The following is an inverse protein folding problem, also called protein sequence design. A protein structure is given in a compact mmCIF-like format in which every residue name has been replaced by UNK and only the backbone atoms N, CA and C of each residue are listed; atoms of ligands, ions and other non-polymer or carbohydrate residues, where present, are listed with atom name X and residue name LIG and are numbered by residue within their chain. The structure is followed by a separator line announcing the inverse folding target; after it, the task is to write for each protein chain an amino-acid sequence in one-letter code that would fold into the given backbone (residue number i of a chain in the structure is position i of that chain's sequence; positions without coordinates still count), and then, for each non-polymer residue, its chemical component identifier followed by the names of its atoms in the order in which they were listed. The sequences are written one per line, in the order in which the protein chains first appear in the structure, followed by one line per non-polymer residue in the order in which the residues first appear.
data_IF_450479030977
#
_entry.id   IF_450479030977
#
_cell.length_a   1.000
_cell.length_b   1.000
_cell.length_c   1.000
_cell.angle_alpha   90.00
_cell.angle_beta   90.00
_cell.angle_gamma   90.00
#
_symmetry.space_group_name_H-M   'P 1'
#
loop_
_entity.id
_entity.type
_entity.pdbx_description
1 polymer ?
#
# COMPACT_ATOMS: atom_id res chain seq x y z
N UNK A 1 0.55 -7.62 10.68
CA UNK A 1 1.71 -8.51 10.41
C UNK A 1 3.29 -8.29 10.28
N UNK A 2 4.04 -9.53 10.64
CA UNK A 2 5.25 -9.66 10.44
C UNK A 2 5.45 -9.50 9.01
N UNK A 3 6.51 -8.44 8.36
CA UNK A 3 6.93 -7.78 7.14
C UNK A 3 7.95 -9.88 6.93
N UNK A 4 7.58 -10.16 5.36
CA UNK A 4 8.11 -11.43 5.41
C UNK A 4 9.85 -11.07 5.32
N UNK A 5 10.57 -11.80 6.14
CA UNK A 5 12.04 -11.65 5.69
C UNK A 5 12.51 -12.44 4.68
N UNK A 6 13.24 -11.60 3.68
CA UNK A 6 13.91 -11.58 2.40
C UNK A 6 14.76 -12.54 2.79
N UNK A 7 15.23 -13.90 1.91
CA UNK A 7 15.74 -14.86 1.58
C UNK A 7 17.53 -14.36 1.41
N UNK A 8 18.41 -15.21 1.53
CA UNK A 8 20.03 -14.42 1.36
C UNK A 8 20.04 -14.30 0.18
N UNK A 9 21.11 -13.44 -0.69
CA UNK A 9 21.67 -12.71 -1.69
C UNK A 9 22.05 -14.29 -2.78
N UNK A 10 21.87 -14.30 -3.42
CA UNK A 10 22.36 -15.49 -4.57
C UNK A 10 23.38 -14.77 -5.24
N UNK A 11 24.54 -15.55 -4.99
CA UNK A 11 25.86 -15.35 -6.14
C UNK A 11 25.94 -16.55 -6.77
N UNK A 12 25.39 -16.69 -8.43
CA UNK A 12 25.08 -17.66 -9.40
C UNK A 12 26.11 -17.93 -10.16
N UNK A 13 26.82 -18.80 -10.25
CA UNK A 13 27.87 -18.78 -11.57
C UNK A 13 26.71 -19.43 -12.80
N UNK A 14 27.56 -20.03 -14.06
CA UNK A 14 26.47 -20.35 -15.05
C UNK A 14 26.32 -21.75 -14.87
N UNK A 15 27.03 -22.22 -14.18
CA UNK A 15 26.73 -24.07 -14.13
C UNK A 15 25.74 -24.09 -13.41
N UNK A 16 25.06 -23.17 -12.27
CA UNK A 16 24.56 -23.39 -11.29
C UNK A 16 22.99 -22.61 -12.08
N UNK A 17 23.27 -21.74 -12.86
CA UNK A 17 22.53 -21.71 -13.34
C UNK A 17 21.69 -22.71 -14.43
N UNK A 18 22.69 -23.04 -14.95
CA UNK A 18 22.31 -23.93 -16.26
C UNK A 18 21.48 -25.13 -15.61
N UNK A 19 22.08 -25.87 -14.24
CA UNK A 19 21.66 -26.53 -13.61
C UNK A 19 20.03 -26.40 -12.73
N UNK A 20 19.91 -24.69 -13.02
CA UNK A 20 18.31 -24.41 -12.12
C UNK A 20 17.83 -24.65 -13.25
N UNK A 21 17.72 -24.21 -14.24
CA UNK A 21 16.91 -23.71 -15.56
C UNK A 21 16.30 -25.55 -16.31
N UNK A 22 17.55 -26.70 -15.95
CA UNK A 22 17.01 -27.69 -16.44
C UNK A 22 16.32 -28.65 -15.23
N UNK A 23 16.54 -28.23 -14.30
CA UNK A 23 15.50 -28.74 -13.23
C UNK A 23 14.33 -28.00 -13.20
N UNK A 24 13.97 -26.51 -13.37
CA UNK A 24 12.86 -26.44 -13.33
C UNK A 24 11.94 -26.87 -14.77
N UNK A 25 12.49 -27.35 -16.15
CA UNK A 25 11.92 -27.75 -16.97
C UNK A 25 11.42 -28.98 -16.61
N UNK A 26 13.03 -29.79 -16.39
CA UNK A 26 11.86 -31.43 -15.48
C UNK A 26 10.85 -31.47 -14.92
N UNK A 27 10.82 -29.96 -13.92
CA UNK A 27 9.91 -30.43 -13.14
C UNK A 27 8.47 -29.59 -14.02
N UNK A 28 8.27 -28.83 -14.66
CA UNK A 28 7.46 -28.32 -15.38
C UNK A 28 6.84 -29.97 -16.21
N UNK A 29 7.89 -30.07 -17.23
CA UNK A 29 7.35 -31.53 -18.10
C UNK A 29 6.78 -32.22 -16.94
N UNK A 30 7.21 -32.74 -15.31
CA UNK A 30 6.58 -33.35 -14.48
C UNK A 30 4.91 -33.14 -14.39
N UNK A 31 4.63 -32.28 -14.01
CA UNK A 31 3.50 -31.62 -13.63
C UNK A 31 2.83 -31.62 -14.87
N UNK A 32 3.48 -30.63 -15.93
CA UNK A 32 2.46 -31.69 -17.79
C UNK A 32 2.25 -33.15 -17.52
N UNK A 33 2.97 -33.31 -17.59
CA UNK A 33 2.57 -35.51 -17.52
C UNK A 33 1.28 -35.42 -16.45
N UNK A 34 1.33 -35.23 -15.78
CA UNK A 34 -0.15 -35.24 -14.34
C UNK A 34 -0.86 -34.54 -14.41
N UNK A 35 -0.82 -33.59 -15.52
CA UNK A 35 -2.42 -32.82 -15.59
C UNK A 35 -2.44 -31.85 -15.10
N UNK A 36 -1.36 -31.01 -14.31
CA UNK A 36 -1.27 -30.26 -13.30
C UNK A 36 -0.54 -28.66 -13.97
N UNK A 37 -0.14 -28.75 -15.62
CA UNK A 37 0.23 -27.93 -16.18
C UNK A 37 -0.25 -28.22 -17.27
N UNK A 38 -0.24 -26.93 -18.73
CA UNK A 38 -0.77 -27.40 -19.88
C UNK A 38 0.39 -27.69 -20.35
N UNK A 39 0.16 -28.54 -21.29
CA UNK A 39 1.24 -29.08 -22.04
C UNK A 39 2.02 -28.80 -23.38
N UNK A 40 1.38 -27.77 -23.39
CA UNK A 40 2.23 -26.31 -24.31
C UNK A 40 2.87 -25.46 -23.79
N UNK A 41 2.71 -25.64 -22.22
CA UNK A 41 3.47 -24.89 -21.43
C UNK A 41 5.09 -24.42 -21.60
N UNK A 42 5.86 -23.76 -21.91
CA UNK A 42 7.30 -23.60 -21.63
C UNK A 42 7.94 -22.95 -20.25
N UNK A 43 9.13 -22.86 -20.27
CA UNK A 43 10.28 -22.34 -19.34
C UNK A 43 10.14 -21.38 -20.12
N UNK A 44 10.26 -20.79 -21.36
CA UNK A 44 10.04 -19.65 -21.43
C UNK A 44 8.62 -18.40 -21.08
N UNK A 45 7.67 -18.99 -21.18
CA UNK A 45 6.25 -18.82 -20.69
C UNK A 45 6.30 -18.23 -19.44
N UNK A 46 7.18 -19.49 -18.93
CA UNK A 46 6.78 -19.49 -17.01
C UNK A 46 7.27 -18.01 -16.82
N UNK A 47 8.80 -17.59 -17.35
CA UNK A 47 8.99 -16.36 -16.69
C UNK A 47 9.27 -15.24 -17.41
N UNK A 48 7.72 -14.91 -18.68
CA UNK A 48 7.25 -14.07 -19.18
C UNK A 48 5.74 -13.57 -18.68
N UNK A 49 5.28 -14.59 -18.11
CA UNK A 49 3.44 -14.33 -17.51
C UNK A 49 3.90 -14.51 -15.89
N UNK A 50 3.85 -13.82 -15.48
CA UNK A 50 3.60 -13.54 -14.05
C UNK A 50 2.07 -14.68 -13.52
N UNK A 51 1.19 -15.01 -14.10
CA UNK A 51 0.40 -15.68 -13.47
C UNK A 51 0.63 -16.72 -13.74
N UNK A 52 0.77 -17.33 -14.83
CA UNK A 52 1.47 -18.44 -15.46
C UNK A 52 2.56 -18.89 -14.28
N UNK A 53 3.88 -17.86 -13.44
CA UNK A 53 5.08 -18.44 -12.66
C UNK A 53 4.08 -18.60 -11.92
N UNK A 54 2.82 -18.08 -11.08
CA UNK A 54 2.41 -17.79 -9.78
C UNK A 54 1.38 -19.40 -9.40
N UNK A 55 0.70 -19.42 -11.04
CA UNK A 55 0.17 -21.11 -10.53
C UNK A 55 1.58 -21.92 -10.84
N UNK A 56 2.20 -21.89 -11.20
CA UNK A 56 3.32 -23.03 -12.00
C UNK A 56 3.74 -23.23 -10.21
N UNK A 57 4.52 -22.23 -9.57
CA UNK A 57 4.79 -22.13 -8.04
C UNK A 57 3.83 -22.44 -7.49
N UNK A 58 2.49 -22.54 -7.09
CA UNK A 58 1.37 -22.94 -6.22
C UNK A 58 1.33 -24.25 -7.10
N UNK A 59 1.21 -25.12 -8.16
CA UNK A 59 1.00 -26.31 -8.58
C UNK A 59 2.60 -27.29 -7.88
N UNK A 60 3.54 -26.46 -7.89
CA UNK A 60 5.02 -27.30 -7.38
C UNK A 60 4.50 -27.07 -6.26
N UNK A 61 4.33 -26.18 -5.21
CA UNK A 61 4.38 -26.08 -4.01
C UNK A 61 3.06 -27.39 -3.19
N UNK A 62 2.41 -27.44 -4.14
CA UNK A 62 0.76 -28.41 -3.46
C UNK A 62 1.22 -29.99 -4.09
N UNK A 63 2.06 -30.19 -5.38
CA UNK A 63 2.53 -31.29 -5.34
C UNK A 63 3.93 -32.15 -5.69
N UNK A 64 4.81 -31.67 -4.18
CA UNK A 64 5.84 -31.70 -4.85
C UNK A 64 6.45 -33.11 -4.71
N UNK A 65 6.22 -33.73 -3.89
CA UNK A 65 6.33 -35.20 -3.89
C UNK A 65 6.38 -36.10 -5.18
N UNK A 66 6.06 -35.26 -6.23
CA UNK A 66 6.11 -36.06 -7.68
C UNK A 66 7.32 -35.67 -8.31
N UNK A 67 7.87 -34.74 -7.57
CA UNK A 67 9.26 -33.49 -8.17
C UNK A 67 10.30 -34.26 -7.09
N UNK A 68 10.04 -35.56 -6.30
CA UNK A 68 11.44 -36.26 -5.49
C UNK A 68 12.51 -35.87 -6.04
N UNK A 69 12.87 -36.85 -7.17
CA UNK A 69 13.35 -37.27 -8.31
C UNK A 69 14.57 -36.43 -8.51
N UNK A 70 13.88 -35.14 -8.92
CA UNK A 70 14.51 -34.00 -9.43
C UNK A 70 14.86 -32.78 -8.61
N UNK A 71 13.93 -32.93 -7.80
CA UNK A 71 14.55 -31.36 -6.37
C UNK A 71 15.49 -32.26 -5.28
N UNK A 72 16.10 -32.76 -5.27
CA UNK A 72 17.36 -33.36 -4.72
C UNK A 72 18.30 -32.67 -3.40
N UNK A 73 18.78 -33.05 -2.09
CA UNK A 73 19.96 -32.26 -1.92
C UNK A 73 21.28 -33.31 -2.22
N UNK A 74 22.56 -32.33 -1.33
CA UNK A 74 23.61 -33.37 -1.83
C UNK A 74 23.56 -34.64 -1.53
N UNK A 75 23.21 -35.47 -0.49
CA UNK A 75 23.12 -36.99 -0.06
C UNK A 75 22.24 -37.42 -1.14
N UNK A 76 21.43 -36.52 -1.83
CA UNK A 76 20.54 -37.53 -2.46
C UNK A 76 19.18 -37.82 -2.30
N UNK A 77 18.77 -37.19 -1.35
CA UNK A 77 17.47 -37.28 -0.32
C UNK A 77 16.46 -36.11 -1.48
N UNK A 78 14.98 -36.15 -1.25
CA UNK A 78 14.14 -35.06 -1.17
C UNK A 78 14.19 -34.20 -0.87
N UNK A 79 14.06 -32.50 -1.38
CA UNK A 79 14.18 -31.55 -0.37
C UNK A 79 12.74 -31.15 0.16
N UNK A 80 12.54 -31.05 1.31
CA UNK A 80 11.60 -30.72 1.56
C UNK A 80 11.06 -28.91 2.77
N UNK A 81 12.54 -29.26 3.31
CA UNK A 81 12.50 -27.26 3.83
C UNK A 81 12.96 -26.40 2.86
N UNK A 82 12.59 -25.55 2.43
CA UNK A 82 13.03 -24.23 1.58
C UNK A 82 14.54 -23.50 2.05
N UNK A 83 14.73 -23.94 2.85
CA UNK A 83 16.08 -23.10 3.12
C UNK A 83 16.77 -24.62 3.05
N UNK A 84 16.71 -25.27 2.67
CA UNK A 84 17.51 -26.65 2.37
C UNK A 84 18.27 -26.44 1.28
N UNK A 85 19.92 -26.58 1.08
CA UNK A 85 20.42 -26.48 -0.09
C UNK A 85 20.07 -27.84 -1.28
N UNK A 86 20.13 -27.22 -2.45
CA UNK A 86 20.06 -28.28 -3.23
C UNK A 86 20.89 -28.89 -4.03
N UNK A 87 21.41 -29.63 -4.68
CA UNK A 87 22.76 -30.14 -5.11
C UNK A 87 23.43 -29.14 -5.92
N UNK A 88 22.86 -27.80 -6.32
CA UNK A 88 23.31 -26.62 -6.71
C UNK A 88 23.66 -25.76 -5.89
N UNK A 89 24.08 -25.97 -4.86
CA UNK A 89 24.49 -25.27 -4.02
C UNK A 89 23.29 -23.98 -4.04
N UNK A 90 22.02 -24.17 -4.09
CA UNK A 90 21.04 -22.65 -3.87
C UNK A 90 19.73 -23.84 -2.84
N UNK A 91 18.84 -22.56 -2.45
CA UNK A 91 18.10 -23.16 -2.19
C UNK A 91 16.72 -23.12 -2.60
N UNK A 92 15.42 -23.34 -2.10
CA UNK A 92 13.92 -23.16 -3.02
C UNK A 92 13.61 -22.02 -2.96
N UNK A 93 13.92 -21.24 -2.17
CA UNK A 93 13.48 -19.78 -1.36
C UNK A 93 14.27 -19.19 -2.59
N UNK A 94 15.63 -19.17 -2.81
CA UNK A 94 16.87 -18.84 -3.94
C UNK A 94 16.56 -19.12 -5.44
N UNK A 95 16.04 -19.86 -5.61
CA UNK A 95 15.42 -20.47 -6.75
C UNK A 95 14.42 -19.50 -7.10
N UNK A 96 13.05 -19.85 -6.26
CA UNK A 96 11.99 -18.76 -6.28
C UNK A 96 12.39 -17.23 -6.42
N UNK A 97 12.97 -16.75 -5.63
CA UNK A 97 13.37 -15.26 -5.43
C UNK A 97 14.26 -14.93 -7.48
N UNK A 98 15.07 -15.83 -7.45
CA UNK A 98 15.13 -15.81 -9.45
C UNK A 98 14.06 -15.68 -10.29
N UNK A 99 13.56 -16.89 -10.04
CA UNK A 99 11.99 -16.53 -10.91
C UNK A 99 11.66 -15.71 -11.01
N UNK A 100 10.76 -15.11 -9.85
CA UNK A 100 10.30 -14.02 -9.74
C UNK A 100 10.87 -12.55 -10.34
N UNK A 101 12.47 -12.23 -10.00
CA UNK A 101 13.11 -11.29 -10.77
C UNK A 101 13.45 -11.34 -11.87
N UNK A 102 13.64 -13.05 -12.83
CA UNK A 102 13.63 -12.88 -13.66
C UNK A 102 12.20 -12.54 -14.79
N UNK A 103 11.02 -12.91 -13.74
CA UNK A 103 9.84 -12.39 -14.62
C UNK A 103 9.51 -11.15 -14.24
N UNK A 104 9.85 -10.35 -13.14
CA UNK A 104 9.83 -8.53 -13.43
C UNK A 104 10.73 -8.10 -14.29
N UNK A 105 11.69 -8.89 -14.34
CA UNK A 105 12.46 -8.09 -15.90
C UNK A 105 11.60 -8.47 -16.72
N UNK A 106 11.21 -9.25 -17.10
CA UNK A 106 10.33 -9.37 -18.62
C UNK A 106 9.08 -8.71 -18.37
N UNK A 107 8.50 -8.42 -17.66
CA UNK A 107 7.21 -7.54 -17.10
C UNK A 107 7.62 -5.57 -17.39
N UNK A 108 8.83 -5.57 -16.99
CA UNK A 108 9.52 -4.33 -16.82
C UNK A 108 10.09 -3.78 -18.02
N UNK A 109 10.73 -4.82 -18.98
CA UNK A 109 10.73 -4.68 -20.70
C UNK A 109 9.99 -5.39 -21.48
N UNK A 110 8.83 -4.97 -20.67
CA UNK A 110 7.52 -5.17 -22.13
C UNK A 110 7.56 -4.36 -22.94
N UNK A 111 7.61 -2.85 -22.38
CA UNK A 111 7.46 -1.74 -23.32
C UNK A 111 8.29 -1.37 -23.84
N UNK A 112 9.25 -1.01 -25.06
CA UNK A 112 9.95 -0.65 -25.74
C UNK A 112 10.32 0.75 -25.64
N UNK A 113 11.06 1.65 -25.18
CA UNK A 113 10.26 2.88 -25.22
C UNK A 113 11.76 3.63 -26.86
N UNK A 114 11.47 4.76 -27.37
CA UNK A 114 12.24 5.01 -28.56
C UNK A 114 13.45 6.32 -27.52
N UNK A 115 14.34 5.80 -27.78
CA UNK A 115 15.37 7.01 -27.06
C UNK A 115 16.51 7.28 -28.26
N UNK A 116 16.24 8.47 -28.74
CA UNK A 116 17.76 9.29 -28.91
C UNK A 116 18.72 9.57 -28.44
N UNK A 117 19.57 8.55 -29.14
CA UNK A 117 21.00 8.37 -28.52
C UNK A 117 22.04 9.21 -29.88
N UNK A 118 23.26 10.16 -29.12
CA UNK A 118 23.86 10.91 -30.08
C UNK A 118 24.99 9.64 -30.45
N UNK A 119 24.97 9.09 -31.35
CA UNK A 119 25.94 8.57 -31.60
C UNK A 119 27.05 9.24 -32.43
N UNK A 120 28.35 8.79 -32.48
CA UNK A 120 29.79 9.12 -33.43
C UNK A 120 29.51 8.86 -34.40
N UNK A 121 29.25 8.94 -35.84
CA UNK A 121 29.28 7.92 -36.61
C UNK A 121 30.78 8.49 -37.53
N UNK A 122 31.46 7.80 -38.05
CA UNK A 122 32.49 8.56 -38.46
C UNK A 122 32.16 8.06 -40.06
N UNK A 123 31.80 9.09 -41.32
CA UNK A 123 31.53 8.74 -42.51
C UNK A 123 33.03 9.13 -43.26
N UNK A 124 32.64 8.05 -44.42
CA UNK A 124 33.90 8.65 -45.15
C UNK A 124 33.58 9.77 -46.28
N UNK A 125 33.60 10.59 -46.66
CA UNK A 125 33.78 11.37 -47.55
C UNK A 125 35.30 12.06 -48.32
N UNK A 126 34.97 11.96 -49.23
CA UNK A 126 35.32 12.22 -50.82
C UNK A 126 36.64 10.92 -50.80
N UNK A 127 36.37 10.24 -51.77
CA UNK A 127 37.58 9.19 -52.47
C UNK A 127 38.01 8.30 -51.25
N UNK A 128 37.36 8.06 -50.34
CA UNK A 128 37.70 7.32 -49.38
C UNK A 128 39.30 7.71 -48.50
N UNK A 129 39.99 8.85 -48.54
CA UNK A 129 40.82 9.67 -47.98
C UNK A 129 41.04 10.27 -46.58
N UNK A 130 39.89 10.90 -46.60
CA UNK A 130 39.15 11.61 -45.50
C UNK A 130 37.71 11.35 -44.50
N UNK A 131 38.10 10.78 -43.27
CA UNK A 131 37.47 10.30 -42.22
C UNK A 131 36.91 11.58 -41.58
N UNK A 132 35.18 11.78 -41.63
CA UNK A 132 34.38 12.92 -41.23
C UNK A 132 33.98 12.52 -40.21
N UNK A 133 34.13 12.30 -38.97
CA UNK A 133 33.57 11.81 -37.82
C UNK A 133 32.20 13.39 -37.21
N UNK A 134 31.00 12.49 -37.49
CA UNK A 134 29.88 14.05 -37.35
C UNK A 134 29.21 12.93 -36.01
N UNK A 135 28.75 13.39 -35.30
CA UNK A 135 27.69 13.15 -34.19
C UNK A 135 25.86 13.25 -34.52
N UNK A 136 26.03 11.91 -34.69
CA UNK A 136 24.60 11.98 -35.21
C UNK A 136 23.35 11.51 -34.22
N UNK A 137 22.43 12.54 -34.01
CA UNK A 137 21.13 11.93 -33.41
C UNK A 137 20.27 10.77 -34.18
N UNK A 138 20.39 9.73 -33.23
CA UNK A 138 20.01 8.22 -33.96
C UNK A 138 19.11 7.82 -32.92
N UNK A 139 17.50 7.59 -33.08
CA UNK A 139 16.45 6.63 -32.16
C UNK A 139 16.78 5.58 -32.42
N UNK A 140 16.98 4.60 -30.96
CA UNK A 140 17.17 3.24 -30.72
C UNK A 140 15.96 2.91 -30.39
N UNK A 141 14.80 2.16 -29.91
CA UNK A 141 14.31 1.21 -29.60
C UNK A 141 14.95 0.44 -28.43
N UNK A 142 14.81 0.82 -27.24
CA UNK A 142 15.32 0.22 -25.92
C UNK A 142 14.61 -0.08 -25.12
N UNK A 143 15.41 -0.50 -23.67
CA UNK A 143 14.75 -0.30 -22.45
C UNK A 143 14.57 0.89 -21.74
N UNK A 144 13.50 1.45 -21.58
CA UNK A 144 13.65 2.53 -20.39
C UNK A 144 14.45 2.82 -19.25
N UNK A 145 15.81 3.55 -19.39
CA UNK A 145 16.80 3.60 -18.22
C UNK A 145 16.28 3.77 -17.22
N UNK A 146 14.76 4.63 -17.04
CA UNK A 146 14.37 4.77 -15.66
C UNK A 146 13.43 3.95 -15.16
N UNK A 147 12.79 2.79 -16.13
CA UNK A 147 12.56 1.59 -15.67
C UNK A 147 13.59 0.95 -15.20
N UNK A 148 14.87 0.13 -16.03
CA UNK A 148 15.92 -0.64 -15.24
C UNK A 148 16.17 -0.16 -14.21
N UNK A 149 16.50 0.96 -13.81
CA UNK A 149 16.85 2.25 -12.15
C UNK A 149 15.87 1.29 -11.30
N UNK A 150 14.69 2.08 -11.70
CA UNK A 150 13.17 1.27 -10.62
C UNK A 150 13.00 -0.31 -10.44
N UNK A 151 13.27 -0.97 -11.56
CA UNK A 151 13.82 -2.68 -11.18
C UNK A 151 14.93 -2.96 -10.57
N UNK A 152 15.96 -2.29 -10.71
CA UNK A 152 16.95 -2.35 -9.71
C UNK A 152 16.71 -2.68 -8.56
N UNK A 153 16.23 -1.38 -8.15
CA UNK A 153 16.10 -1.15 -6.51
C UNK A 153 14.70 -2.00 -5.89
N UNK A 154 13.63 -2.50 -6.85
CA UNK A 154 12.74 -3.64 -6.59
C UNK A 154 13.08 -4.13 -6.36
N UNK A 155 14.13 -5.15 -6.90
CA UNK A 155 15.19 -6.44 -6.66
C UNK A 155 15.40 -6.98 -5.36
N UNK A 156 15.84 -5.77 -4.68
CA UNK A 156 16.08 -6.09 -3.06
C UNK A 156 14.80 -6.79 -2.52
N UNK A 157 13.47 -6.49 -3.10
CA UNK A 157 12.11 -6.64 -2.13
C UNK A 157 11.82 -7.82 -2.77
N UNK A 158 12.40 -8.02 -4.32
CA UNK A 158 11.40 -9.35 -4.98
C UNK A 158 11.78 -10.96 -4.58
N UNK A 159 11.27 -11.40 -3.59
CA UNK A 159 11.35 -12.84 -3.54
C UNK A 159 10.22 -13.90 -3.36
N UNK A 160 8.84 -13.39 -3.06
CA UNK A 160 7.65 -14.22 -2.62
C UNK A 160 6.93 -13.96 -4.14
N UNK A 161 6.29 -15.56 -4.03
CA UNK A 161 4.67 -15.88 -5.19
C UNK A 161 4.36 -14.74 -5.15
N UNK A 162 3.48 -14.37 -4.21
CA UNK A 162 2.27 -13.48 -3.95
C UNK A 162 2.66 -11.64 -4.61
N UNK A 163 3.71 -11.86 -4.80
CA UNK A 163 4.40 -10.33 -5.25
C UNK A 163 4.02 -10.29 -6.83
N UNK A 164 4.00 -11.69 -7.73
CA UNK A 164 3.96 -11.63 -9.19
C UNK A 164 2.67 -10.98 -9.84
N UNK A 165 1.53 -11.24 -9.37
CA UNK A 165 0.39 -10.72 -10.00
C UNK A 165 0.65 -8.93 -9.83
N UNK A 166 1.80 -8.85 -8.56
CA UNK A 166 1.75 -6.78 -8.35
C UNK A 166 2.81 -6.17 -9.27
N UNK A 167 3.41 -7.34 -9.88
CA UNK A 167 4.87 -6.59 -10.75
C UNK A 167 4.26 -5.43 -11.52
N UNK A 168 3.21 -5.69 -12.48
CA UNK A 168 2.21 -4.35 -13.17
C UNK A 168 2.45 -2.95 -12.68
N UNK A 169 1.84 -3.55 -11.53
CA UNK A 169 1.13 -2.20 -9.93
C UNK A 169 2.03 -1.58 -9.72
N UNK A 170 2.96 -2.37 -9.25
CA UNK A 170 4.71 -1.42 -8.80
C UNK A 170 5.01 -0.74 -10.39
N UNK A 171 5.32 -1.46 -11.41
CA UNK A 171 5.61 -0.90 -12.59
C UNK A 171 4.66 0.41 -12.94
N UNK A 172 3.42 0.68 -13.04
CA UNK A 172 2.83 1.46 -13.57
C UNK A 172 2.83 2.61 -12.21
N UNK A 173 2.56 2.13 -10.93
CA UNK A 173 2.11 3.85 -10.34
C UNK A 173 3.03 3.72 -9.29
N UNK A 174 4.19 3.29 -8.75
CA UNK A 174 5.78 3.42 -7.80
C UNK A 174 6.71 4.49 -8.65
N UNK A 175 7.32 5.37 -8.71
CA UNK A 175 8.58 6.00 -8.68
C UNK A 175 9.55 5.20 -8.26
N UNK A 176 10.90 5.42 -9.35
CA UNK A 176 12.26 4.89 -8.26
C UNK A 176 12.44 5.34 -7.04
N UNK A 177 12.38 7.08 -7.28
CA UNK A 177 12.16 7.81 -5.86
C UNK A 177 10.83 7.46 -4.79
N UNK A 178 9.96 6.87 -5.11
CA UNK A 178 9.34 5.99 -4.29
C UNK A 178 9.45 5.00 -3.69
N UNK A 179 10.01 4.01 -4.16
CA UNK A 179 10.35 2.71 -3.89
C UNK A 179 11.78 2.88 -2.93
N UNK A 180 12.42 3.92 -2.90
CA UNK A 180 13.86 4.29 -2.11
C UNK A 180 13.39 4.60 -1.09
N UNK A 181 12.17 5.64 -1.06
CA UNK A 181 11.79 6.19 0.75
C UNK A 181 10.87 4.76 1.10
N UNK A 182 9.97 4.42 0.61
CA UNK A 182 9.53 3.59 1.38
C UNK A 182 10.44 1.68 1.85
N UNK A 183 11.40 1.86 1.03
CA UNK A 183 12.26 0.75 1.33
C UNK A 183 12.10 -0.70 1.58
N UNK A 184 12.44 -1.04 3.07
CA UNK A 184 11.93 -2.44 3.11
C UNK A 184 10.42 -2.64 3.53
N UNK A 185 9.85 -1.49 3.53
CA UNK A 185 8.27 -1.73 3.87
C UNK A 185 7.52 -1.21 2.40
N UNK A 186 7.86 -2.01 1.19
CA UNK A 186 7.58 -2.20 0.11
C UNK A 186 6.57 -3.82 0.24
N UNK A 187 7.30 -4.50 0.88
CA UNK A 187 6.75 -5.67 1.42
C UNK A 187 5.13 -5.59 2.53
N UNK A 188 4.96 -4.36 2.57
CA UNK A 188 3.49 -4.41 3.60
C UNK A 188 2.36 -3.85 1.96
N UNK A 189 3.13 -3.58 1.09
CA UNK A 189 2.09 -3.37 -0.38
C UNK A 189 2.05 -5.34 -0.79
N UNK A 190 0.91 -5.28 -0.34
CA UNK A 190 0.22 -6.75 -0.88
C UNK A 190 -0.88 -6.70 -1.55
N UNK A 191 -1.55 -5.62 -2.08
CA UNK A 191 -2.78 -5.48 -3.24
C UNK A 191 -1.95 -4.30 -4.30
N UNK A 192 -2.87 -4.57 -5.64
CA UNK A 192 -2.93 -3.26 -6.53
C UNK A 192 -3.40 -2.42 -6.28
N UNK A 193 -4.06 -2.42 -5.28
CA UNK A 193 -5.02 -0.57 -4.71
C UNK A 193 -4.21 -0.04 -3.80
N UNK A 194 -3.45 -0.96 -2.66
CA UNK A 194 -2.20 -0.05 -1.75
C UNK A 194 -1.42 0.38 -3.03
N UNK A 195 -0.98 -0.69 -3.48
CA UNK A 195 0.20 -0.04 -4.72
C UNK A 195 -0.31 1.79 -5.07
N UNK A 196 -1.48 1.31 -5.59
CA UNK A 196 -2.16 2.76 -6.79
C UNK A 196 -2.24 3.97 -5.89
N UNK A 197 -2.76 3.64 -4.43
CA UNK A 197 -3.11 4.49 -3.30
C UNK A 197 -1.49 5.10 -2.76
N UNK A 198 0.01 4.25 -2.73
CA UNK A 198 0.66 5.20 -2.19
C UNK A 198 1.31 6.19 -3.26
N UNK A 199 1.19 5.47 -4.69
CA UNK A 199 2.10 5.72 -6.09
C UNK A 199 1.08 7.44 -5.88
N UNK A 200 0.32 7.67 -5.35
CA UNK A 200 -0.48 9.04 -5.67
C UNK A 200 0.57 10.23 -4.78
N UNK A 201 1.37 9.59 -3.41
CA UNK A 201 2.32 10.39 -2.42
C UNK A 201 3.45 10.91 -3.60
N UNK A 202 4.04 11.83 -3.27
CA UNK A 202 5.50 12.12 -3.85
C UNK A 202 6.60 11.52 -2.61
N UNK A 203 7.87 11.57 -3.34
CA UNK A 203 8.66 10.91 -2.14
C UNK A 203 8.83 11.99 -0.94
N UNK A 204 8.92 13.20 -0.94
CA UNK A 204 9.05 14.30 0.20
C UNK A 204 7.86 13.87 1.45
N UNK A 205 6.73 13.64 0.48
CA UNK A 205 5.50 13.49 2.23
C UNK A 205 5.57 11.83 2.24
N UNK A 206 6.51 10.94 1.21
CA UNK A 206 6.43 9.57 2.09
C UNK A 206 7.96 9.78 3.03
N UNK A 207 8.87 10.37 2.88
CA UNK A 207 9.48 10.51 3.49
C UNK A 207 9.88 11.30 4.73
N UNK A 208 8.06 12.35 4.53
CA UNK A 208 7.91 12.70 6.22
C UNK A 208 7.27 12.06 6.71
N UNK A 209 5.73 11.75 6.17
CA UNK A 209 5.16 10.42 6.83
C UNK A 209 5.98 9.26 7.73
N UNK A 210 7.20 8.78 7.29
CA UNK A 210 7.57 7.60 7.67
C UNK A 210 8.66 8.64 9.07
N UNK A 211 8.76 9.77 8.43
CA UNK A 211 9.74 10.19 10.10
C UNK A 211 8.83 10.23 10.85
N UNK A 212 7.44 10.67 10.76
CA UNK A 212 6.86 11.12 12.13
C UNK A 212 5.94 9.89 12.63
N UNK A 213 5.48 8.96 11.69
CA UNK A 213 5.21 7.59 12.21
C UNK A 213 5.93 6.65 13.08
N UNK A 214 7.27 6.58 12.09
CA UNK A 214 8.39 5.81 12.57
C UNK A 214 8.08 4.30 12.73
N UNK A 215 8.13 3.33 13.73
CA UNK A 215 7.47 1.73 13.68
C UNK A 215 6.10 1.86 12.93
N UNK A 216 5.43 2.70 12.85
CA UNK A 216 4.15 2.43 12.53
C UNK A 216 3.51 2.91 11.05
N UNK A 217 4.97 3.27 10.61
CA UNK A 217 4.41 3.72 9.10
C UNK A 217 4.14 1.90 8.15
N UNK A 218 4.58 1.06 8.39
CA UNK A 218 4.37 -0.13 7.80
C UNK A 218 3.09 -0.35 8.20
N UNK A 219 2.34 -0.20 9.58
CA UNK A 219 1.16 -0.83 9.55
C UNK A 219 0.30 0.46 9.23
N UNK A 220 0.71 1.68 8.47
CA UNK A 220 -0.22 2.60 7.74
C UNK A 220 -0.19 1.68 6.45
N UNK A 221 0.69 1.34 5.78
CA UNK A 221 0.65 0.67 4.59
C UNK A 221 -0.10 -0.87 4.07
N UNK A 222 -0.25 -1.38 5.62
CA UNK A 222 -1.13 -2.99 5.51
C UNK A 222 -2.54 -2.07 5.52
N UNK A 223 -2.80 -2.01 6.70
CA UNK A 223 -4.54 -1.37 6.81
C UNK A 223 -4.91 -0.46 6.23
N UNK A 224 -4.43 0.69 5.98
CA UNK A 224 -4.83 1.72 5.31
C UNK A 224 -4.00 2.74 4.77
N UNK A 225 -3.53 2.63 3.44
CA UNK A 225 -2.96 3.75 3.12
C UNK A 225 -2.89 5.03 2.62
N UNK A 226 -4.67 5.02 2.45
CA UNK A 226 -5.18 6.90 2.43
C UNK A 226 -4.67 7.56 3.77
N UNK A 227 -4.09 6.79 4.80
CA UNK A 227 -4.00 7.92 5.88
C UNK A 227 -2.79 8.32 5.79
N UNK A 228 -1.51 7.90 4.87
CA UNK A 228 -0.23 8.85 4.77
C UNK A 228 -0.42 10.32 4.69
N UNK A 229 -1.64 10.82 3.69
CA UNK A 229 -2.24 11.91 3.40
C UNK A 229 -2.77 12.66 4.65
N UNK A 230 -3.48 12.14 5.71
CA UNK A 230 -3.07 12.84 7.10
C UNK A 230 -2.53 12.76 7.81
N UNK A 231 -1.64 11.62 8.19
CA UNK A 231 -0.19 11.70 8.82
C UNK A 231 0.80 13.03 8.22
N UNK A 232 1.03 12.94 6.75
CA UNK A 232 1.61 14.03 6.21
C UNK A 232 1.10 15.98 6.52
N UNK A 233 0.00 15.43 7.24
CA UNK A 233 -0.68 16.98 8.04
C UNK A 233 0.37 17.88 9.32
N UNK A 234 0.32 16.57 9.94
CA UNK A 234 0.83 16.73 11.56
C UNK A 234 2.29 16.99 11.39
N UNK A 235 3.21 17.40 12.81
CA UNK A 235 4.49 17.13 12.97
C UNK A 235 4.15 16.23 13.87
N UNK A 236 5.53 15.40 14.04
CA UNK A 236 5.68 14.20 14.97
C UNK A 236 4.82 14.54 16.47
N UNK A 237 5.19 15.60 17.07
CA UNK A 237 4.58 15.95 18.50
C UNK A 237 2.51 15.36 18.20
N UNK A 238 1.99 16.28 17.18
CA UNK A 238 1.01 16.18 17.09
C UNK A 238 0.36 14.87 16.56
N UNK A 239 1.30 14.31 15.79
CA UNK A 239 0.96 12.69 15.31
C UNK A 239 0.96 11.37 16.48
N UNK A 240 1.90 11.72 17.41
CA UNK A 240 1.72 10.88 18.45
C UNK A 240 0.72 11.40 19.44
N UNK A 241 0.47 12.67 19.62
CA UNK A 241 -0.61 12.81 20.53
C UNK A 241 -2.28 11.84 19.87
N UNK A 242 -2.47 12.54 18.73
CA UNK A 242 -3.54 11.67 17.92
C UNK A 242 -3.29 10.52 18.23
N UNK A 243 -2.29 9.25 17.30
CA UNK A 243 -2.43 8.11 17.82
C UNK A 243 -2.43 7.39 19.18
N UNK A 244 -1.88 8.58 20.24
CA UNK A 244 -2.14 7.87 21.64
C UNK A 244 -3.58 7.95 21.87
N UNK A 245 -4.16 8.94 21.50
CA UNK A 245 -5.68 9.53 21.89
C UNK A 245 -6.44 8.65 21.25
N UNK A 246 -6.24 8.18 20.21
CA UNK A 246 -7.39 7.70 19.17
C UNK A 246 -7.24 5.85 19.23
N UNK A 247 -5.88 6.05 19.23
CA UNK A 247 -5.84 4.27 19.15
C UNK A 247 -6.05 3.68 18.00
N UNK A 248 -6.78 2.48 18.17
CA UNK A 248 -7.55 1.65 16.75
C UNK A 248 -8.34 2.65 15.90
N UNK A 249 -8.71 3.39 16.76
CA UNK A 249 -9.27 4.49 15.77
C UNK A 249 -8.59 5.52 14.77
N UNK A 250 -7.19 5.41 15.00
CA UNK A 250 -6.29 6.37 14.81
C UNK A 250 -6.32 6.19 12.89
N UNK A 251 -6.24 5.47 12.34
CA UNK A 251 -6.14 4.89 10.75
C UNK A 251 -7.31 5.62 10.17
N UNK A 252 -8.54 5.24 10.64
CA UNK A 252 -9.85 5.96 10.03
C UNK A 252 -9.71 8.12 10.14
N UNK A 253 -9.20 8.36 11.35
CA UNK A 253 -9.11 9.29 11.84
C UNK A 253 -7.94 9.76 10.38
N UNK A 254 -6.67 9.85 10.47
CA UNK A 254 -5.78 10.02 9.48
C UNK A 254 -6.08 9.54 8.10
N UNK A 255 -6.89 8.64 7.18
CA UNK A 255 -7.74 8.55 6.30
C UNK A 255 -8.47 9.43 5.91
N UNK A 256 -9.00 10.47 6.58
CA UNK A 256 -9.91 11.40 6.22
C UNK A 256 -9.72 12.40 4.97
N UNK A 257 -10.31 13.20 4.59
CA UNK A 257 -10.68 14.17 3.68
C UNK A 257 -8.85 15.33 4.20
N UNK A 258 -8.35 16.11 3.54
CA UNK A 258 -7.24 17.16 3.62
C UNK A 258 -8.33 17.93 4.49
N UNK A 259 -9.70 18.69 3.70
CA UNK A 259 -10.15 19.31 4.31
C UNK A 259 -10.51 19.67 5.65
N UNK A 260 -11.10 18.37 5.97
CA UNK A 260 -11.06 17.83 7.41
C UNK A 260 -10.21 18.35 8.15
N UNK A 261 -9.22 18.21 8.04
CA UNK A 261 -7.66 18.44 8.99
C UNK A 261 -7.37 19.75 8.88
N UNK A 262 -8.31 21.40 8.27
CA UNK A 262 -7.89 22.28 8.21
C UNK A 262 -8.92 22.74 9.46
N UNK A 263 -9.90 22.20 9.47
CA UNK A 263 -10.75 22.25 11.20
C UNK A 263 -10.16 21.34 12.40
N UNK A 264 -10.11 20.10 12.02
CA UNK A 264 -9.00 19.91 12.98
C UNK A 264 -7.77 20.79 13.86
N UNK A 265 -6.99 21.37 12.87
CA UNK A 265 -6.40 21.83 13.07
C UNK A 265 -6.49 23.40 14.14
N UNK A 266 -7.46 23.82 14.27
CA UNK A 266 -8.24 25.13 15.38
C UNK A 266 -8.62 24.04 16.74
N UNK A 267 -8.20 23.05 16.29
CA UNK A 267 -8.51 22.53 17.96
C UNK A 267 -7.36 22.06 18.30
N UNK A 268 -7.27 23.33 20.27
CA UNK A 268 -6.41 22.48 20.66
C UNK A 268 -6.48 20.98 21.62
N UNK A 269 -5.75 20.72 22.32
CA UNK A 269 -5.39 18.88 22.99
C UNK A 269 -6.12 19.02 23.52
N UNK A 270 -7.31 19.52 24.59
CA UNK A 270 -7.82 19.43 25.43
C UNK A 270 -9.15 19.49 24.98
N UNK A 271 -9.62 20.03 24.03
CA UNK A 271 -10.70 19.90 22.97
C UNK A 271 -10.69 18.58 21.99
N UNK A 272 -9.62 18.12 21.98
CA UNK A 272 -9.74 16.96 20.96
C UNK A 272 -9.85 15.94 21.48
N UNK A 273 -9.42 15.91 22.82
CA UNK A 273 -10.00 14.71 23.92
C UNK A 273 -11.39 14.73 24.37
N UNK A 274 -12.13 15.78 23.95
CA UNK A 274 -13.58 15.71 24.47
C UNK A 274 -14.15 15.14 23.07
N UNK A 275 -13.81 14.87 21.97
CA UNK A 275 -14.24 14.49 20.71
C UNK A 275 -13.99 13.35 20.81
N UNK A 276 -12.14 12.46 20.98
CA UNK A 276 -11.96 11.53 21.21
C UNK A 276 -11.55 10.62 19.71
N UNK A 277 -12.35 9.58 19.98
CA UNK A 277 -12.65 8.94 18.65
C UNK A 277 -13.71 9.25 17.52
N UNK A 278 -14.39 10.11 18.01
CA UNK A 278 -15.51 10.64 17.20
C UNK A 278 -14.76 11.52 16.23
N UNK A 279 -13.75 12.23 16.12
CA UNK A 279 -12.90 12.69 15.00
C UNK A 279 -12.76 11.85 13.76
N UNK A 280 -12.84 10.25 14.68
CA UNK A 280 -12.43 9.52 13.37
C UNK A 280 -13.68 9.39 12.07
N UNK A 281 -14.50 10.20 12.39
CA UNK A 281 -16.46 9.92 11.60
C UNK A 281 -16.78 11.03 11.35
N UNK A 282 -16.82 12.25 12.50
CA UNK A 282 -17.21 13.22 12.34
C UNK A 282 -17.38 14.16 11.28
N UNK A 283 -18.83 14.16 10.56
CA UNK A 283 -18.22 15.11 9.22
C UNK A 283 -17.45 16.46 9.60
N UNK A 284 -17.10 17.53 8.46
CA UNK A 284 -16.01 18.41 8.98
C UNK A 284 -16.96 19.75 8.96
N UNK A 285 -18.58 20.06 8.27
CA UNK A 285 -19.34 20.57 9.15
C UNK A 285 -19.87 20.57 9.91
N UNK A 286 -20.31 19.43 10.82
CA UNK A 286 -20.69 19.17 12.18
C UNK A 286 -19.50 19.32 12.98
N UNK A 287 -18.57 18.62 12.88
CA UNK A 287 -17.20 19.14 13.87
C UNK A 287 -17.58 20.92 14.14
N UNK A 288 -17.58 21.92 13.04
CA UNK A 288 -17.32 23.43 13.18
C UNK A 288 -18.49 23.74 14.12
N UNK A 289 -19.71 23.22 13.69
CA UNK A 289 -21.24 23.74 14.33
C UNK A 289 -20.53 23.50 15.65
N UNK A 290 -20.43 21.67 16.34
CA UNK A 290 -19.99 21.78 17.74
C UNK A 290 -18.64 22.87 18.39
N UNK A 291 -17.85 23.41 17.86
CA UNK A 291 -16.64 24.42 17.94
C UNK A 291 -17.04 25.32 18.21
N UNK A 292 -18.67 25.86 17.49
CA UNK A 292 -18.63 27.36 18.42
C UNK A 292 -19.37 27.25 20.19
N UNK A 293 -19.10 26.29 20.54
CA UNK A 293 -19.62 26.02 21.95
C UNK A 293 -17.85 26.23 22.93
N UNK A 294 -17.71 26.09 23.93
CA UNK A 294 -16.86 26.36 24.73
C UNK A 294 -16.60 25.16 24.74
N UNK A 295 -15.50 24.01 25.84
CA UNK A 295 -14.91 23.37 26.11
C UNK A 295 -16.19 22.49 26.28
N UNK A 296 -16.87 22.81 27.83
CA UNK A 296 -17.69 22.35 28.65
C UNK A 296 -19.33 21.95 28.44
N UNK A 297 -19.69 22.65 27.07
CA UNK A 297 -20.29 22.45 26.13
C UNK A 297 -20.14 21.51 25.36
N UNK A 298 -19.33 21.71 24.59
CA UNK A 298 -18.77 20.53 24.03
C UNK A 298 -18.95 19.02 24.23
N UNK A 299 -18.33 18.97 25.35
CA UNK A 299 -18.00 17.70 26.18
C UNK A 299 -19.56 17.36 26.52
N UNK A 300 -20.41 18.20 26.82
CA UNK A 300 -21.82 17.68 27.12
C UNK A 300 -22.77 17.15 25.99
N UNK A 301 -22.19 17.86 25.08
CA UNK A 301 -22.64 17.24 23.68
C UNK A 301 -22.73 16.06 23.02
N UNK A 302 -21.48 16.02 23.03
CA UNK A 302 -20.29 14.73 22.52
C UNK A 302 -20.81 13.73 23.35
N UNK A 303 -20.84 13.89 24.47
CA UNK A 303 -21.37 12.80 25.18
C UNK A 303 -23.00 12.43 25.19
N UNK A 304 -23.17 13.34 25.04
CA UNK A 304 -25.00 13.50 24.99
C UNK A 304 -25.55 12.48 24.03
N UNK A 305 -25.08 12.88 22.65
CA UNK A 305 -25.38 12.51 21.09
C UNK A 305 -24.35 10.71 21.40
N UNK A 306 -23.43 10.62 21.90
CA UNK A 306 -22.69 9.20 22.11
C UNK A 306 -23.72 8.14 22.90
N UNK A 307 -24.24 8.74 23.98
CA UNK A 307 -25.43 8.16 24.82
C UNK A 307 -26.22 8.26 23.98
N UNK A 308 -27.54 9.04 23.31
CA UNK A 308 -28.80 8.19 22.62
C UNK A 308 -28.22 7.43 21.38
N UNK A 309 -27.28 7.84 20.84
CA UNK A 309 -27.09 7.10 19.39
C UNK A 309 -26.34 6.20 19.42
N UNK A 310 -25.55 5.73 20.31
CA UNK A 310 -24.99 4.60 20.11
C UNK A 310 -23.97 3.95 18.93
N UNK A 311 -23.88 3.26 18.53
CA UNK A 311 -23.45 2.43 17.43
C UNK A 311 -23.97 3.18 15.77
N UNK A 312 -24.69 4.26 16.32
CA UNK A 312 -25.45 4.41 15.32
C UNK A 312 -24.70 6.48 14.82
N UNK A 313 -23.95 6.86 15.69
CA UNK A 313 -23.43 8.00 15.95
C UNK A 313 -22.47 8.44 14.93
N UNK A 314 -21.95 7.35 14.27
CA UNK A 314 -21.11 7.50 13.05
C UNK A 314 -21.69 7.82 11.80
N UNK A 315 -23.28 7.33 11.43
CA UNK A 315 -23.79 7.73 10.68
C UNK A 315 -24.75 8.57 11.20
N UNK A 316 -24.75 9.32 11.79
CA UNK A 316 -25.62 10.47 12.20
C UNK A 316 -24.27 11.95 12.36
N UNK A 317 -23.22 12.11 12.90
CA UNK A 317 -22.48 12.97 12.87
C UNK A 317 -21.38 12.30 11.59
N UNK A 318 -21.31 11.52 11.18
CA UNK A 318 -20.29 11.54 9.89
C UNK A 318 -21.56 11.95 8.52
N UNK A 319 -22.45 12.19 9.18
CA UNK A 319 -23.62 12.75 7.68
C UNK A 319 -23.43 14.71 7.86
N UNK A 320 -22.81 15.17 6.25
CA UNK A 320 -22.55 16.28 5.96
C UNK A 320 -24.02 17.34 6.44
N UNK A 321 -24.75 16.97 5.93
CA UNK A 321 -26.19 17.68 5.78
C UNK A 321 -26.50 17.43 7.71
N UNK A 322 -26.12 16.62 8.77
CA UNK A 322 -26.54 16.97 10.08
C UNK A 322 -26.46 18.18 10.51
N UNK A 323 -25.16 18.44 10.09
CA UNK A 323 -24.93 20.03 10.46
C UNK A 323 -26.02 20.98 10.51
N UNK A 324 -26.02 21.07 9.43
CA UNK A 324 -27.33 22.33 8.62
C UNK A 324 -28.87 21.34 9.08
N UNK A 325 -29.25 20.67 9.07
CA UNK A 325 -30.43 20.25 9.17
C UNK A 325 -31.25 20.27 10.63
N UNK A 326 -30.05 19.61 11.49
CA UNK A 326 -30.55 19.68 13.33
C UNK A 326 -29.65 19.61 14.08
N UNK A 327 -28.41 20.01 13.54
CA UNK A 327 -27.36 19.91 14.67
C UNK A 327 -26.98 21.67 15.18
N UNK A 328 -27.35 22.35 14.06
CA UNK A 328 -27.15 23.86 14.45
C UNK A 328 -28.17 24.24 15.46
N UNK A 329 -29.26 23.67 15.33
CA UNK A 329 -29.83 24.40 16.21
C UNK A 329 -30.06 23.72 17.19
N UNK A 330 -29.56 22.30 17.71
CA UNK A 330 -29.04 21.76 18.46
C UNK A 330 -27.85 22.55 19.62
N UNK A 331 -27.30 22.83 19.11
CA UNK A 331 -25.83 24.04 19.03
C UNK A 331 -26.47 25.40 19.69
N UNK A 332 -27.23 25.86 19.38
CA UNK A 332 -27.65 27.22 19.30
C UNK A 332 -28.45 27.58 20.28
N UNK A 333 -29.24 26.12 20.82
CA UNK A 333 -30.21 26.04 22.18
C UNK A 333 -29.11 25.77 23.36
N UNK A 334 -27.79 25.13 23.34
CA UNK A 334 -26.68 24.61 24.19
C UNK A 334 -26.05 26.10 24.52
N UNK A 335 -25.49 26.83 23.66
CA UNK A 335 -25.11 28.46 23.47
C UNK A 335 -25.64 29.02 24.58
N UNK A 336 -26.85 28.85 24.07
CA UNK A 336 -27.53 30.43 24.96
C UNK A 336 -27.91 29.65 26.47
N UNK A 337 -27.61 28.26 26.94
CA UNK A 337 -27.62 27.95 28.53
C UNK A 337 -26.82 28.42 29.51
N UNK A 338 -27.22 28.92 30.87
CA UNK A 338 -26.17 28.97 31.98
C UNK A 338 -26.74 27.91 32.93
N UNK A 339 -25.91 26.80 32.68
CA UNK A 339 -26.43 26.10 33.39
C UNK A 339 -25.17 25.24 33.91
N UNK A 340 -24.46 24.82 35.07
CA UNK A 340 -23.49 23.98 35.72
C UNK A 340 -23.45 22.61 34.52
N UNK A 341 -22.44 22.32 34.44
CA UNK A 341 -21.78 21.34 33.69
C UNK A 341 -22.62 20.26 33.73
N UNK A 342 -22.83 19.49 35.03
CA UNK A 342 -24.19 18.28 35.32
C UNK A 342 -25.33 18.30 34.99
N UNK A 343 -25.75 19.45 35.32
CA UNK A 343 -27.24 20.04 35.27
C UNK A 343 -27.70 20.06 33.53
N UNK A 344 -26.29 20.90 32.73
CA UNK A 344 -26.42 20.67 31.29
C UNK A 344 -26.22 19.46 30.57
N UNK A 345 -25.64 18.39 31.38
CA UNK A 345 -25.23 17.06 31.28
C UNK A 345 -26.56 16.03 31.22
N UNK A 346 -27.15 16.18 32.01
CA UNK A 346 -28.74 15.66 32.98
C UNK A 346 -29.67 15.98 32.02
N UNK A 347 -29.97 17.61 31.28
CA UNK A 347 -30.66 18.02 30.21
C UNK A 347 -30.47 18.12 29.32
N UNK A 348 -29.61 18.25 28.66
CA UNK A 348 -29.01 17.41 27.07
C UNK A 348 -29.10 16.18 27.11
N UNK A 349 -29.03 15.36 28.11
CA UNK A 349 -29.11 14.01 27.62
C UNK A 349 -30.33 13.09 27.17
N UNK A 350 -31.14 13.65 27.76
CA UNK A 350 -32.79 13.91 27.81
C UNK A 350 -32.78 14.18 26.02
N UNK A 351 -32.51 15.18 26.13
CA UNK A 351 -32.99 16.34 24.98
C UNK A 351 -32.44 15.47 23.56
N UNK A 352 -31.07 15.07 24.27
CA UNK A 352 -30.44 13.84 22.88
C UNK A 352 -31.44 12.76 22.10
N UNK A 353 -31.81 12.14 23.25
CA UNK A 353 -32.58 10.65 23.26
C UNK A 353 -33.54 11.01 22.92
N UNK A 354 -34.64 12.28 23.24
CA UNK A 354 -35.72 12.74 22.93
C UNK A 354 -35.57 12.96 20.80
N UNK A 355 -34.41 13.31 20.32
CA UNK A 355 -34.34 13.52 19.28
C UNK A 355 -34.11 12.45 18.65
N UNK A 356 -33.97 10.92 18.81
CA UNK A 356 -33.40 10.11 18.35
C UNK A 356 -34.43 9.73 17.04
N UNK A 357 -36.03 9.76 17.74
CA UNK A 357 -37.09 9.50 16.47
C UNK A 357 -36.96 10.30 15.16
N UNK A 358 -36.59 11.54 15.18
CA UNK A 358 -37.16 13.00 14.62
C UNK A 358 -35.37 12.29 13.50
N UNK A 359 -34.02 11.97 14.45
CA UNK A 359 -33.07 11.71 13.37
C UNK A 359 -32.94 11.08 12.65
N UNK A 360 -33.88 9.79 13.11
CA UNK A 360 -33.96 8.08 12.51
C UNK A 360 -34.74 8.68 11.29
N UNK A 361 -36.14 9.02 11.36
CA UNK A 361 -36.79 9.44 10.22
C UNK A 361 -35.87 10.39 9.56
N UNK A 362 -35.05 11.66 9.47
CA UNK A 362 -34.36 11.93 8.72
C UNK A 362 -33.36 11.60 8.16
N UNK A 363 -32.59 10.76 8.78
CA UNK A 363 -31.72 9.58 8.29
C UNK A 363 -32.29 8.48 7.19
N UNK A 364 -33.36 8.30 7.24
CA UNK A 364 -34.20 7.57 6.07
C UNK A 364 -34.44 8.02 5.28
N UNK A 365 -34.29 9.36 4.91
CA UNK A 365 -34.68 10.19 3.84
C UNK A 365 -33.79 10.59 3.39
N UNK A 366 -32.47 10.44 3.52
CA UNK A 366 -31.07 10.88 2.95
C UNK A 366 -30.69 9.78 2.35
N UNK A 367 -30.06 10.92 1.51
CA UNK A 367 -29.46 10.34 0.22
C UNK A 367 -28.02 9.23 0.48
N UNK A 368 -28.25 7.70 0.53
CA UNK A 368 -27.25 7.09 0.93
C UNK A 368 -26.46 7.64 0.22
N UNK A 369 -25.23 7.68 1.28
CA UNK A 369 -23.84 8.21 0.43
C UNK A 369 -23.16 7.19 -0.42
#
# INVERSE_FOLDING_TARGET
MAVPTLPPPVDIDNDTKKAIIDGLKKVLACLQKNGLADEGLTYQDLISHPDVLEDFIGQFTANRPLCDDIVKAKDGQPVRDDDQMLVCNVSLHQVQQLLIRTCAKKVFEADKSAHTVTETVTKKALFGLIKKTEQVEVTRVGNDPVEERKLRELYRYLAFAWQLPLLSAYREHLTYQQIIEIGDDVLALATPEAIATVGKFDPATLKKVKAAAGPDFTDILVNRPQAIAGVAVWNRDMYEFYRKMLGDAAWAFFAREKDFFNVVASLDKPVARVYGDVLSFISSESLAEIQRLNIDKSEVLVTSLRMAFGNRLPLVLGHPNFAKDILRKVVDNLLHMSQEKDKLMASFSLTCKAMVPTVNEWLAKQPRP
#
